data_IF_624382032689
#
_entry.id   IF_624382032689
#
_cell.length_a   1.000
_cell.length_b   1.000
_cell.length_c   1.000
_cell.angle_alpha   90.00
_cell.angle_beta   90.00
_cell.angle_gamma   90.00
#
_symmetry.space_group_name_H-M   'P 1'
#
loop_
_entity.id
_entity.type
_entity.pdbx_description
1 polymer ?
#
# COMPACT_ATOMS: atom_id res chain seq x y z
N UNK A 1 10.04 19.73 -9.65
CA UNK A 1 8.73 18.45 -8.86
C UNK A 1 7.14 18.89 -9.99
N UNK A 2 6.79 17.53 -10.09
CA UNK A 2 5.57 17.14 -11.21
C UNK A 2 4.38 16.75 -10.41
N UNK A 3 3.10 17.32 -10.21
CA UNK A 3 2.47 16.77 -9.32
C UNK A 3 0.88 16.46 -10.49
N UNK A 4 0.37 15.11 -10.40
CA UNK A 4 -1.30 14.86 -11.29
C UNK A 4 -2.24 14.24 -10.17
N UNK A 5 -3.27 15.05 -10.33
CA UNK A 5 -4.36 15.52 -9.44
C UNK A 5 -5.73 14.34 -10.33
N UNK A 6 -5.85 13.67 -9.54
CA UNK A 6 -6.92 12.64 -10.29
C UNK A 6 -8.43 12.92 -9.44
N UNK A 7 -9.72 12.58 -9.64
CA UNK A 7 -10.69 13.06 -9.37
C UNK A 7 -11.43 11.83 -9.81
N UNK A 8 -12.30 10.87 -8.83
CA UNK A 8 -13.07 9.54 -8.98
C UNK A 8 -14.26 9.82 -8.23
N UNK A 9 -15.15 9.41 -8.85
CA UNK A 9 -16.39 8.82 -8.21
C UNK A 9 -16.89 7.11 -8.80
N UNK A 10 -15.35 6.44 -8.66
CA UNK A 10 -15.73 4.86 -9.32
C UNK A 10 -13.80 4.86 -8.50
N UNK A 11 -13.76 3.44 -8.16
CA UNK A 11 -12.82 2.88 -7.36
C UNK A 11 -11.73 2.87 -8.80
N UNK A 12 -11.30 3.36 -9.87
CA UNK A 12 -10.51 3.30 -10.79
C UNK A 12 -9.28 3.86 -10.83
N UNK A 13 -9.20 5.24 -10.62
CA UNK A 13 -8.32 6.08 -10.57
C UNK A 13 -6.45 5.77 -9.92
N UNK A 14 -6.99 5.29 -8.60
CA UNK A 14 -6.32 4.91 -7.64
C UNK A 14 -6.03 3.44 -7.74
N UNK A 15 -7.06 2.47 -7.64
CA UNK A 15 -6.70 0.92 -8.02
C UNK A 15 -5.90 0.55 -9.19
N UNK A 16 -6.16 1.29 -10.46
CA UNK A 16 -5.23 1.28 -12.12
C UNK A 16 -4.01 2.16 -11.97
N UNK A 17 -3.46 2.82 -10.83
CA UNK A 17 -2.53 2.96 -10.50
C UNK A 17 -1.52 2.11 -10.01
N UNK A 18 -1.58 1.43 -8.87
CA UNK A 18 -1.45 0.75 -8.31
C UNK A 18 -1.06 -1.02 -8.79
N UNK A 19 -2.54 -1.28 -9.60
CA UNK A 19 -1.91 -2.00 -10.77
C UNK A 19 -0.89 -2.25 -11.41
N UNK A 20 -0.98 -1.01 -12.34
CA UNK A 20 0.89 -0.81 -12.86
C UNK A 20 1.90 -0.95 -12.06
N UNK A 21 1.92 -0.63 -10.95
CA UNK A 21 2.73 -0.69 -10.12
C UNK A 21 3.56 -2.01 -9.93
N UNK A 22 2.78 -2.60 -9.76
CA UNK A 22 3.35 -4.39 -9.53
C UNK A 22 4.03 -4.67 -11.34
N UNK A 23 4.35 -3.84 -11.54
CA UNK A 23 4.76 -3.87 -13.41
C UNK A 23 6.29 -3.47 -13.17
N UNK A 24 6.74 -2.95 -12.12
CA UNK A 24 8.14 -2.29 -11.52
C UNK A 24 9.05 -3.05 -10.80
N UNK A 25 10.20 -3.53 -11.15
CA UNK A 25 10.85 -3.69 -9.95
C UNK A 25 11.42 -2.87 -9.00
N UNK A 26 11.03 -2.20 -8.92
CA UNK A 26 11.25 -0.76 -7.82
C UNK A 26 10.57 -1.12 -6.59
N UNK A 27 11.02 -1.12 -5.07
CA UNK A 27 10.29 -1.38 -4.35
C UNK A 27 9.26 -0.09 -4.24
N UNK A 28 8.18 -0.77 -3.15
CA UNK A 28 6.82 -0.36 -3.55
C UNK A 28 6.55 -0.21 -1.91
N UNK A 29 5.64 0.60 -1.01
CA UNK A 29 5.33 0.87 0.13
C UNK A 29 3.85 1.12 0.08
N UNK A 30 3.33 0.01 0.86
CA UNK A 30 1.79 1.21 0.15
C UNK A 30 1.07 1.05 2.21
N UNK A 31 0.39 1.89 2.22
CA UNK A 31 -0.60 2.36 3.55
C UNK A 31 -1.63 2.22 2.89
N UNK A 32 -2.31 1.47 3.68
CA UNK A 32 -4.10 1.18 3.94
C UNK A 32 -4.31 1.33 5.20
N UNK A 33 -5.94 1.52 5.52
CA UNK A 33 -6.78 1.59 6.58
C UNK A 33 -7.02 0.10 6.62
N UNK A 34 -7.79 -0.05 5.68
CA UNK A 34 -8.46 -1.01 4.91
C UNK A 34 -7.64 -2.51 4.09
N UNK A 35 -8.17 -3.85 4.40
CA UNK A 35 -7.32 -5.02 3.74
C UNK A 35 -8.55 -5.51 3.32
N UNK A 36 -9.86 -4.98 3.17
CA UNK A 36 -11.09 -5.80 2.62
C UNK A 36 -10.91 -6.69 1.12
N UNK A 37 -10.30 -6.00 0.61
CA UNK A 37 -10.14 -6.60 -1.01
C UNK A 37 -9.50 -7.48 -1.20
N UNK A 38 -9.40 -8.60 -1.05
CA UNK A 38 -9.00 -9.88 -0.39
C UNK A 38 -8.27 -10.09 -1.97
N UNK A 39 -9.75 -10.62 -2.90
CA UNK A 39 -9.19 -11.01 -4.69
C UNK A 39 -8.21 -9.64 -5.41
N UNK A 40 -7.97 -8.69 -5.27
CA UNK A 40 -7.82 -7.11 -6.19
C UNK A 40 -6.65 -7.11 -5.23
N UNK A 41 -6.21 -7.14 -4.05
CA UNK A 41 -4.90 -7.01 -3.12
C UNK A 41 -4.33 -8.23 -3.71
N UNK A 42 -4.08 -9.38 -3.70
CA UNK A 42 -4.06 -10.38 -4.07
C UNK A 42 -3.70 -10.41 -5.53
N UNK A 43 -4.16 -9.60 -6.51
CA UNK A 43 -3.81 -9.51 -7.90
C UNK A 43 -2.99 -8.32 -8.15
N UNK A 44 -3.00 -7.54 -6.95
CA UNK A 44 -1.74 -6.47 -7.55
C UNK A 44 -0.27 -7.28 -6.48
N UNK A 45 -0.30 -7.61 -5.24
CA UNK A 45 0.97 -8.16 -4.92
C UNK A 45 1.45 -9.69 -5.63
N UNK A 46 0.43 -10.51 -6.50
CA UNK A 46 1.08 -11.54 -7.75
C UNK A 46 1.43 -10.98 -8.89
N UNK A 47 1.81 -9.62 -9.02
CA UNK A 47 2.69 -8.77 -9.92
C UNK A 47 4.13 -8.85 -9.63
N UNK A 48 4.43 -9.43 -9.10
CA UNK A 48 5.64 -9.65 -8.35
C UNK A 48 5.70 -11.07 -7.83
N UNK A 49 6.95 -11.92 -7.82
CA UNK A 49 7.35 -13.54 -7.44
C UNK A 49 7.10 -13.14 -6.17
N UNK A 50 5.99 -13.99 -5.14
CA UNK A 50 5.95 -14.02 -3.83
C UNK A 50 6.17 -12.74 -3.41
N UNK A 51 5.24 -11.94 -3.89
CA UNK A 51 5.19 -10.24 -3.63
C UNK A 51 6.70 -9.44 -2.91
N UNK A 52 7.21 -9.87 -3.29
CA UNK A 52 9.15 -9.11 -3.32
C UNK A 52 8.88 -7.68 -3.93
N UNK A 53 9.36 -7.23 -2.88
CA UNK A 53 10.49 -5.82 -2.92
C UNK A 53 8.42 -4.89 -2.54
N UNK A 54 7.65 -5.96 -2.02
CA UNK A 54 6.31 -4.83 -1.73
C UNK A 54 6.24 -5.22 0.10
N UNK A 55 5.81 -3.34 0.45
CA UNK A 55 5.87 -3.29 1.96
C UNK A 55 4.33 -3.14 2.06
N UNK A 56 3.52 -3.51 3.21
CA UNK A 56 2.12 -3.02 2.91
C UNK A 56 2.00 -3.15 4.15
N UNK A 57 1.54 -1.81 4.65
CA UNK A 57 0.95 -1.49 5.81
C UNK A 57 -0.90 -1.18 6.69
N UNK A 58 -1.49 -2.05 6.84
CA UNK A 58 -2.55 -1.72 6.97
C UNK A 58 -2.91 -1.54 8.64
N UNK A 59 -4.22 -1.19 8.87
CA UNK A 59 -4.77 -1.31 10.66
C UNK A 59 -5.03 -2.42 10.67
N UNK A 60 -4.86 -2.69 12.30
CA UNK A 60 -4.58 -3.88 13.01
C UNK A 60 -5.95 -4.56 12.99
N UNK A 61 -7.16 -3.93 12.67
CA UNK A 61 -8.48 -4.65 12.73
C UNK A 61 -8.55 -5.54 11.36
N UNK A 62 -7.68 -5.45 10.52
CA UNK A 62 -7.54 -6.39 9.28
C UNK A 62 -6.14 -7.28 9.85
N UNK A 63 -5.72 -7.60 10.86
CA UNK A 63 -5.01 -8.87 11.36
C UNK A 63 -5.17 -9.94 10.58
N UNK A 64 -6.47 -10.09 10.42
CA UNK A 64 -6.72 -11.41 9.96
C UNK A 64 -6.47 -12.15 8.35
N UNK A 65 -6.44 -10.55 7.49
CA UNK A 65 -6.61 -10.78 6.77
C UNK A 65 -5.21 -10.60 5.93
N UNK A 66 -4.29 -9.83 6.81
CA UNK A 66 -2.66 -9.72 7.05
C UNK A 66 -2.40 -10.90 6.68
N UNK A 67 -2.63 -12.27 7.77
CA UNK A 67 -2.03 -12.96 7.83
C UNK A 67 -2.02 -14.11 6.46
N UNK A 68 -3.69 -14.13 5.98
CA UNK A 68 -3.56 -14.57 4.74
C UNK A 68 -2.96 -14.15 3.71
N UNK A 69 -2.74 -12.57 3.77
CA UNK A 69 -1.61 -11.93 2.43
C UNK A 69 -0.44 -12.68 3.03
N UNK A 70 0.16 -12.60 3.72
CA UNK A 70 1.59 -13.00 4.33
C UNK A 70 1.51 -14.72 4.09
N UNK A 71 0.63 -15.64 4.07
CA UNK A 71 1.04 -17.13 3.47
C UNK A 71 0.78 -16.98 2.17
N UNK A 72 0.26 -16.15 1.39
CA UNK A 72 0.33 -16.17 -0.20
C UNK A 72 1.46 -15.58 -0.44
N UNK A 73 1.98 -14.42 0.24
CA UNK A 73 3.19 -13.81 -0.64
C UNK A 73 4.18 -13.72 0.49
N UNK A 74 4.64 -14.54 1.44
CA UNK A 74 5.83 -14.55 1.61
C UNK A 74 7.10 -13.44 1.63
N UNK A 75 7.06 -13.19 0.61
CA UNK A 75 8.71 -12.57 0.47
C UNK A 75 7.74 -10.58 1.00
N UNK A 76 6.89 -10.67 0.52
CA UNK A 76 6.05 -9.66 0.88
C UNK A 76 6.30 -8.96 2.31
N UNK A 77 6.56 -7.68 3.02
CA UNK A 77 6.70 -7.31 4.23
C UNK A 77 5.57 -6.65 4.38
N UNK A 78 4.83 -7.17 5.45
CA UNK A 78 3.24 -6.89 5.89
C UNK A 78 3.30 -6.50 7.64
N UNK A 79 2.73 -5.53 7.51
CA UNK A 79 2.75 -4.65 9.10
C UNK A 79 1.46 -4.46 8.84
N UNK A 80 0.64 -4.09 10.72
CA UNK A 80 -0.47 -4.15 11.42
C UNK A 80 0.00 -2.91 12.45
N UNK A 81 -0.91 -1.73 12.15
CA UNK A 81 -0.82 -0.91 13.44
C UNK A 81 -2.14 -0.54 13.49
N UNK A 82 -2.87 0.16 15.17
CA UNK A 82 -3.51 0.42 15.64
C UNK A 82 -4.25 2.30 14.69
N UNK A 83 -2.83 2.67 14.92
CA UNK A 83 -2.55 4.30 13.93
C UNK A 83 -2.39 4.32 12.34
N UNK A 84 -2.88 2.95 11.64
CA UNK A 84 -2.41 3.11 9.98
C UNK A 84 -3.86 3.70 9.29
N UNK A 85 -3.80 4.89 9.24
CA UNK A 85 -5.25 5.52 8.93
C UNK A 85 -4.38 6.15 7.47
N UNK A 86 -3.44 6.40 7.20
CA UNK A 86 -3.29 7.06 5.58
C UNK A 86 -3.62 5.61 4.48
N UNK A 87 -3.42 6.72 3.42
CA UNK A 87 -3.72 5.77 2.36
C UNK A 87 -2.89 6.69 1.13
N UNK A 88 -1.75 5.78 0.87
CA UNK A 88 -0.32 6.01 0.35
C UNK A 88 0.22 4.77 -0.55
N UNK A 89 1.17 5.18 -1.26
CA UNK A 89 1.69 4.07 -2.21
C UNK A 89 3.21 5.07 -2.41
N UNK A 90 4.07 4.46 -2.32
CA UNK A 90 5.75 5.25 -2.35
C UNK A 90 5.90 3.88 -3.82
N UNK A 91 6.65 4.31 -4.47
CA UNK A 91 7.39 3.71 -5.46
C UNK A 91 8.50 4.61 -5.77
N UNK A 92 9.58 3.85 -5.44
CA UNK A 92 11.04 4.37 -5.10
C UNK A 92 11.35 4.46 -6.86
N UNK A 93 11.94 5.52 -6.98
CA UNK A 93 12.71 6.09 -6.58
C UNK A 93 12.22 7.75 -6.28
N UNK A 94 10.72 7.92 -6.36
CA UNK A 94 10.59 9.49 -6.91
C UNK A 94 9.04 9.82 -6.78
N UNK A 95 8.47 8.44 -6.78
CA UNK A 95 6.81 8.29 -6.91
C UNK A 95 6.05 8.62 -5.60
N UNK A 96 5.24 9.53 -5.73
CA UNK A 96 4.18 9.16 -4.40
C UNK A 96 2.48 9.53 -4.66
N UNK A 97 2.59 8.43 -4.65
CA UNK A 97 0.86 8.76 -4.84
C UNK A 97 -0.20 8.87 -3.40
N UNK A 98 -0.86 10.21 -2.81
CA UNK A 98 -1.84 10.13 -2.09
C UNK A 98 -3.09 9.89 -1.86
N UNK A 99 -3.98 9.40 -1.75
CA UNK A 99 -5.56 9.04 -2.36
C UNK A 99 -6.35 8.94 -0.94
N UNK A 100 -8.01 9.65 -1.07
CA UNK A 100 -8.72 9.15 0.05
C UNK A 100 -9.35 7.77 -0.02
N UNK A 101 -9.15 7.17 -1.24
CA UNK A 101 -9.33 5.92 -1.16
C UNK A 101 -8.71 4.49 -0.38
N UNK A 102 -8.97 3.71 0.36
CA UNK A 102 -8.53 2.49 0.70
C UNK A 102 -8.32 1.86 -0.70
N UNK A 103 -7.27 1.05 -0.32
CA UNK A 103 -6.76 -0.08 -1.37
C UNK A 103 -7.65 -1.17 -1.56
N UNK A 104 -8.54 -1.27 -2.53
CA UNK A 104 -9.37 -1.93 -2.76
C UNK A 104 -10.13 -1.38 -4.12
N UNK A 105 -11.48 -2.10 -4.43
CA UNK A 105 -12.38 -1.66 -5.52
C UNK A 105 -13.33 -1.08 -4.23
N UNK A 106 -13.61 0.19 -4.23
CA UNK A 106 -14.86 0.51 -3.64
C UNK A 106 -15.93 0.94 -4.70
N UNK A 107 -17.08 0.92 -4.30
CA UNK A 107 -18.24 1.66 -5.83
C UNK A 107 -18.76 2.76 -4.99
N UNK A 108 -19.38 3.80 -5.30
CA UNK A 108 -20.13 4.80 -5.52
C UNK A 108 -19.23 5.81 -4.29
N UNK A 109 -18.34 6.04 -4.32
CA UNK A 109 -16.90 6.85 -3.69
C UNK A 109 -16.51 7.72 -3.98
N UNK A 110 -16.86 9.18 -3.97
CA UNK A 110 -16.42 10.57 -4.49
C UNK A 110 -15.01 10.35 -3.70
N UNK A 111 -13.73 9.86 -4.52
CA UNK A 111 -12.57 10.11 -4.31
C UNK A 111 -10.99 11.24 -4.94
N UNK A 112 -10.24 11.66 -4.47
CA UNK A 112 -9.33 12.34 -5.10
C UNK A 112 -8.05 11.49 -4.58
N UNK A 113 -7.20 11.22 -5.87
CA UNK A 113 -5.67 11.02 -5.36
C UNK A 113 -4.83 11.69 -6.24
N UNK A 114 -4.02 11.97 -5.80
CA UNK A 114 -2.62 13.24 -5.93
C UNK A 114 -0.98 12.08 -6.64
N UNK A 115 -0.83 12.74 -7.27
CA UNK A 115 0.29 11.54 -7.49
C UNK A 115 1.69 12.64 -7.93
N UNK A 116 2.76 12.31 -6.90
CA UNK A 116 3.87 13.56 -7.04
C UNK A 116 5.20 12.83 -7.43
N UNK A 117 6.03 13.35 -8.12
CA UNK A 117 7.09 12.97 -9.07
C UNK A 117 8.24 13.70 -8.34
N UNK A 118 8.99 13.33 -7.35
CA UNK A 118 9.92 14.11 -6.88
C UNK A 118 10.57 13.12 -5.62
N UNK A 119 11.87 13.33 -5.62
CA UNK A 119 12.73 12.26 -5.12
C UNK A 119 12.47 13.16 -3.78
N UNK A 120 12.63 14.44 -3.73
CA UNK A 120 13.23 14.86 -2.21
C UNK A 120 11.16 14.56 -1.23
N UNK A 121 10.00 14.21 -2.42
CA UNK A 121 9.41 13.99 -1.89
C UNK A 121 9.15 12.80 -1.35
N UNK A 122 9.24 11.96 -2.08
CA UNK A 122 9.55 10.02 -1.83
C UNK A 122 10.33 9.99 -0.54
N UNK A 123 11.74 10.62 -0.60
CA UNK A 123 12.21 10.77 0.63
C UNK A 123 12.23 11.26 1.84
N UNK A 124 11.30 12.01 1.63
CA UNK A 124 10.42 12.61 3.42
C UNK A 124 9.17 11.68 3.69
N UNK A 125 8.65 11.19 3.10
CA UNK A 125 7.46 10.30 3.02
C UNK A 125 7.47 8.70 3.53
N UNK A 126 8.99 8.68 2.32
CA UNK A 126 9.52 7.35 3.11
C UNK A 126 10.31 7.32 4.49
N UNK A 127 11.16 8.22 4.86
CA UNK A 127 12.02 8.50 6.02
C UNK A 127 10.33 8.63 7.28
N UNK A 128 9.06 9.00 7.13
CA UNK A 128 7.73 8.81 7.89
C UNK A 128 7.54 7.66 8.12
N UNK A 129 7.40 6.98 7.22
CA UNK A 129 6.38 5.79 7.60
C UNK A 129 8.29 4.44 8.12
N UNK A 130 9.42 4.62 7.73
CA UNK A 130 10.26 3.95 8.62
C UNK A 130 10.10 4.13 9.31
N UNK A 131 10.05 5.31 10.29
CA UNK A 131 10.22 5.97 11.72
C UNK A 131 8.68 5.76 12.26
N UNK A 132 7.65 5.25 11.23
CA UNK A 132 6.40 4.92 11.90
C UNK A 132 6.16 2.72 12.02
N UNK A 133 7.28 2.30 11.35
CA UNK A 133 7.37 0.76 11.17
C UNK A 133 8.37 0.51 12.76
N UNK A 134 8.76 1.72 13.18
CA UNK A 134 9.26 1.40 14.63
C UNK A 134 8.65 1.41 15.74
N UNK A 135 7.33 1.83 15.53
CA UNK A 135 6.63 2.57 16.76
C UNK A 135 6.75 0.72 17.16
N UNK A 136 6.20 1.41 18.62
CA UNK A 136 6.06 -0.14 19.33
C UNK A 136 4.69 -0.87 18.88
N UNK A 137 3.18 -0.31 18.87
CA UNK A 137 1.89 -0.93 18.29
C UNK A 137 1.88 -1.05 17.16
N UNK A 138 3.04 -1.11 16.48
CA UNK A 138 3.43 -1.81 14.95
C UNK A 138 3.94 -3.01 14.98
N UNK A 139 3.17 -3.93 14.32
CA UNK A 139 3.73 -5.52 14.51
C UNK A 139 4.01 -6.07 12.68
N UNK A 140 5.04 -6.14 12.84
CA UNK A 140 5.14 -7.37 11.73
C UNK A 140 4.64 -8.59 11.57
N UNK A 141 3.94 -8.61 10.19
CA UNK A 141 3.34 -9.84 10.50
C UNK A 141 4.29 -11.17 9.99
N UNK A 142 4.81 -11.97 10.56
CA UNK A 142 5.56 -13.05 10.18
C UNK A 142 5.29 -14.05 9.85
N UNK A 143 6.12 -15.22 8.92
CA UNK A 143 5.50 -16.82 8.67
C UNK A 143 4.51 -17.73 9.72
N UNK A 144 3.68 -17.84 9.51
CA UNK A 144 3.05 -18.83 10.52
C UNK A 144 3.81 -19.90 10.11
N UNK A 145 4.39 -21.09 11.04
CA UNK A 145 4.69 -22.09 10.88
C UNK A 145 2.94 -22.89 11.46
N UNK A 146 2.55 -23.79 10.72
CA UNK A 146 1.36 -24.84 10.92
C UNK A 146 1.95 -25.62 11.43
#
# INVERSE_FOLDING_TARGET
MTANIKLSNKATTWNTRLSQIGRHDEPVTIVTFSLCDYEYISMILSKRERGRGITLICHNKYEANAYVMKKAFPDAKIYVSPNAHAKLALVAPETVWVSTENLGRKRNSFDTTVGIHSKEAYDHYYTQVQNFLTCRDTTEIKEVYA
#
